data_IF_392694511300
#
_entry.id   IF_392694511300
#
_cell.length_a   1.000
_cell.length_b   1.000
_cell.length_c   1.000
_cell.angle_alpha   90.00
_cell.angle_beta   90.00
_cell.angle_gamma   90.00
#
_symmetry.space_group_name_H-M   'P 1'
#
loop_
_entity.id
_entity.type
_entity.pdbx_description
1 polymer ?
#
# COMPACT_ATOMS: atom_id res chain seq x y z
N UNK A 1 -6.66 7.74 -20.99
CA UNK A 1 -8.00 7.38 -20.01
C UNK A 1 -7.26 7.88 -18.91
N UNK A 2 -8.05 8.98 -18.40
CA UNK A 2 -7.61 9.59 -17.06
C UNK A 2 -6.66 8.52 -16.15
N UNK A 3 -5.49 9.00 -15.83
CA UNK A 3 -4.73 7.73 -15.32
C UNK A 3 -5.03 7.94 -13.60
N UNK A 4 -5.93 8.78 -13.23
CA UNK A 4 -5.97 8.89 -11.77
C UNK A 4 -7.93 8.86 -11.55
N UNK A 5 -8.23 8.46 -10.57
CA UNK A 5 -9.56 9.15 -9.73
C UNK A 5 -9.86 9.54 -8.79
N UNK A 6 -11.08 10.51 -9.14
CA UNK A 6 -11.39 11.46 -7.92
C UNK A 6 -11.73 10.45 -6.66
N UNK A 7 -11.73 10.96 -5.42
CA UNK A 7 -11.98 10.27 -4.48
C UNK A 7 -13.04 11.54 -3.58
N UNK A 8 -14.33 10.24 -2.88
CA UNK A 8 -14.97 10.95 -2.07
C UNK A 8 -14.86 10.05 -0.82
N UNK A 9 -15.77 10.86 0.52
CA UNK A 9 -15.97 10.36 1.38
C UNK A 9 -15.85 8.87 1.27
N UNK A 10 -16.74 8.16 0.63
CA UNK A 10 -16.88 6.43 0.49
C UNK A 10 -15.47 5.95 -0.11
N UNK A 11 -15.44 6.62 -0.92
CA UNK A 11 -14.04 6.07 -1.42
C UNK A 11 -12.73 5.46 -0.61
N UNK A 12 -12.24 6.89 0.33
CA UNK A 12 -11.29 7.09 1.23
C UNK A 12 -11.43 6.02 2.26
N UNK A 13 -13.27 5.86 3.13
CA UNK A 13 -13.13 4.86 3.97
C UNK A 13 -12.99 3.47 3.73
N UNK A 14 -13.54 3.18 2.23
CA UNK A 14 -13.28 1.76 1.91
C UNK A 14 -12.00 1.41 1.70
N UNK A 15 -11.15 2.43 1.17
CA UNK A 15 -9.90 1.77 0.75
C UNK A 15 -8.88 2.21 2.35
N UNK A 16 -9.23 2.84 3.12
CA UNK A 16 -8.40 2.78 4.72
C UNK A 16 -9.25 1.23 4.99
N UNK A 17 -10.61 1.11 5.00
CA UNK A 17 -10.79 -0.20 5.48
C UNK A 17 -10.32 -1.79 4.71
N UNK A 18 -9.58 -1.91 3.52
CA UNK A 18 -9.16 -2.27 2.51
C UNK A 18 -7.54 -2.70 3.61
N UNK A 19 -7.25 -1.33 3.42
CA UNK A 19 -5.36 -1.07 4.40
C UNK A 19 -5.61 -2.07 5.09
N UNK A 20 -6.50 -1.81 6.44
CA UNK A 20 -6.16 -2.60 7.39
C UNK A 20 -6.45 -3.75 7.34
N UNK A 21 -7.95 -4.54 6.91
CA UNK A 21 -7.49 -5.80 6.33
C UNK A 21 -6.77 -6.43 5.58
N UNK A 22 -5.65 -6.27 4.69
CA UNK A 22 -4.92 -7.48 4.43
C UNK A 22 -3.94 -7.34 5.19
N UNK A 23 -3.62 -5.94 5.67
CA UNK A 23 -2.41 -6.23 6.51
C UNK A 23 -2.89 -6.53 8.30
N UNK A 24 -4.02 -6.70 8.35
CA UNK A 24 -4.19 -7.73 9.23
C UNK A 24 -4.33 -9.37 9.18
N UNK A 25 -4.91 -9.90 7.50
CA UNK A 25 -4.14 -10.27 7.05
C UNK A 25 -2.94 -11.37 6.78
N UNK A 26 -2.24 -10.42 6.26
CA UNK A 26 -1.01 -10.33 6.19
C UNK A 26 -0.19 -10.59 7.26
N UNK A 27 -0.55 -10.10 8.40
CA UNK A 27 0.19 -10.18 9.88
C UNK A 27 -0.16 -11.64 11.03
N UNK A 28 -1.64 -12.03 10.15
CA UNK A 28 -1.79 -13.38 10.26
C UNK A 28 -0.76 -14.55 10.18
N UNK A 29 -0.40 -14.32 8.47
CA UNK A 29 -0.21 -15.06 7.88
C UNK A 29 1.58 -15.11 7.79
N UNK A 30 2.11 -14.60 8.16
CA UNK A 30 3.35 -13.95 8.63
C UNK A 30 4.63 -14.64 8.23
N UNK A 31 5.42 -15.63 8.89
CA UNK A 31 6.43 -16.64 8.65
C UNK A 31 6.16 -17.62 8.29
N UNK A 32 4.69 -17.93 8.59
CA UNK A 32 4.46 -19.69 7.90
C UNK A 32 3.82 -19.57 6.94
N UNK A 33 3.27 -17.89 5.92
CA UNK A 33 2.66 -18.28 4.58
C UNK A 33 3.61 -16.81 3.92
N UNK A 34 4.67 -17.09 3.84
CA UNK A 34 5.27 -15.71 3.26
C UNK A 34 5.36 -15.01 2.26
N UNK A 35 4.95 -15.58 0.85
CA UNK A 35 4.56 -15.45 -0.13
C UNK A 35 3.32 -14.71 -0.43
N UNK A 36 2.54 -15.63 0.59
CA UNK A 36 0.73 -14.70 0.40
C UNK A 36 1.07 -13.30 1.40
N UNK A 37 1.65 -13.49 2.59
CA UNK A 37 1.57 -12.52 3.38
C UNK A 37 1.83 -11.67 2.77
N UNK A 38 3.23 -11.81 1.89
CA UNK A 38 3.98 -10.61 1.01
C UNK A 38 3.13 -9.87 0.16
N UNK A 39 2.03 -10.80 -0.95
CA UNK A 39 1.21 -10.18 -1.64
C UNK A 39 0.06 -9.28 -1.08
N UNK A 40 -0.31 -9.42 -0.01
CA UNK A 40 -1.31 -9.07 1.33
C UNK A 40 -0.74 -7.80 1.66
N UNK A 41 0.62 -7.58 2.07
CA UNK A 41 1.37 -5.91 2.09
C UNK A 41 1.24 -5.57 1.17
N UNK A 42 1.77 -6.03 -0.05
CA UNK A 42 1.62 -5.10 -1.09
C UNK A 42 -0.11 -4.41 -1.25
N UNK A 43 -1.05 -5.31 -1.07
CA UNK A 43 -1.94 -4.71 -1.43
C UNK A 43 -2.66 -4.12 -0.22
N UNK A 44 -2.13 -4.01 1.00
CA UNK A 44 -2.48 -3.10 2.38
C UNK A 44 -1.39 -1.68 1.90
N UNK A 45 -0.95 -1.96 1.12
CA UNK A 45 0.54 -0.77 1.04
C UNK A 45 0.09 -0.02 -0.37
N UNK A 46 -0.38 -0.36 -1.21
CA UNK A 46 -1.71 0.12 -2.48
C UNK A 46 -2.47 0.68 -1.46
N UNK A 47 -3.50 0.19 -1.03
CA UNK A 47 -4.88 0.93 -0.36
C UNK A 47 -4.51 2.23 0.73
N UNK A 48 -3.32 1.85 1.56
CA UNK A 48 -3.02 2.82 2.31
C UNK A 48 -2.28 3.95 1.72
N UNK A 49 -1.74 4.00 0.40
CA UNK A 49 -1.15 4.75 -0.46
C UNK A 49 -2.34 5.62 -1.15
N UNK A 50 -3.51 5.12 -1.68
CA UNK A 50 -4.75 5.75 -2.53
C UNK A 50 -5.17 6.72 -1.11
N UNK A 51 -5.24 6.18 0.12
CA UNK A 51 -5.96 6.73 1.28
C UNK A 51 -5.04 8.11 1.52
N UNK A 52 -3.56 7.94 1.08
CA UNK A 52 -2.52 9.27 1.37
C UNK A 52 -3.22 10.24 0.12
N UNK A 53 -3.01 9.80 -1.01
CA UNK A 53 -3.41 10.42 -2.25
C UNK A 53 -5.40 10.99 -1.98
N UNK A 54 -5.86 10.04 -1.67
CA UNK A 54 -7.31 10.82 -1.72
C UNK A 54 -7.32 11.68 -0.95
N UNK A 55 -6.70 11.77 0.44
CA UNK A 55 -7.34 12.85 1.47
C UNK A 55 -6.08 14.24 1.30
N UNK A 56 -4.74 13.52 0.75
CA UNK A 56 -4.22 15.09 0.60
C UNK A 56 -4.46 16.26 -1.05
N UNK A 57 -4.54 15.23 -1.71
CA UNK A 57 -4.79 15.60 -3.64
C UNK A 57 -6.28 15.38 -4.08
N UNK A 58 -7.25 14.06 -3.28
CA UNK A 58 -8.61 14.32 -4.24
C UNK A 58 -8.65 13.62 -4.86
N UNK A 59 -7.13 12.81 -5.25
CA UNK A 59 -7.32 11.87 -6.19
C UNK A 59 -6.51 10.82 -5.74
N UNK A 60 -6.27 9.50 -6.30
CA UNK A 60 -5.39 8.23 -6.25
C UNK A 60 -5.29 7.74 -7.82
N UNK A 61 -3.96 6.85 -7.99
CA UNK A 61 -3.52 6.19 -9.31
C UNK A 61 -4.85 4.95 -9.34
N UNK A 62 -4.68 5.04 -10.86
CA UNK A 62 -5.40 3.66 -11.33
C UNK A 62 -4.27 2.29 -10.78
N UNK A 63 -5.26 1.19 -10.75
CA UNK A 63 -4.55 0.55 -9.80
C UNK A 63 -3.47 -0.60 -10.31
N UNK A 64 -3.54 -0.51 -11.77
CA UNK A 64 -2.38 -0.91 -12.63
C UNK A 64 -1.48 -0.37 -13.18
N UNK A 65 -1.06 1.07 -12.99
CA UNK A 65 0.10 1.95 -13.15
C UNK A 65 1.31 2.12 -11.74
N UNK A 66 1.50 1.34 -11.25
CA UNK A 66 2.63 1.37 -10.29
C UNK A 66 3.64 2.03 -9.85
N UNK A 67 4.13 3.03 -11.33
CA UNK A 67 5.34 4.42 -11.56
C UNK A 67 4.49 5.36 -10.92
N UNK A 68 3.06 5.70 -11.23
CA UNK A 68 2.41 7.04 -11.51
C UNK A 68 1.81 6.78 -9.79
N UNK A 69 1.75 5.63 -9.09
CA UNK A 69 1.09 5.61 -7.65
C UNK A 69 2.04 6.07 -6.99
N UNK A 70 3.52 5.87 -7.20
CA UNK A 70 4.69 6.41 -6.60
C UNK A 70 4.87 8.23 -6.74
N UNK A 71 4.66 8.18 -8.05
CA UNK A 71 4.88 9.70 -8.06
C UNK A 71 3.91 10.69 -7.75
N UNK A 72 2.75 10.04 -7.26
CA UNK A 72 1.57 10.75 -6.74
C UNK A 72 1.53 10.60 -5.54
N UNK A 73 2.05 9.49 -4.94
CA UNK A 73 2.32 9.36 -3.17
C UNK A 73 3.54 10.57 -2.84
N UNK A 74 4.46 10.63 -3.81
CA UNK A 74 5.00 11.44 -3.32
C UNK A 74 5.09 12.99 -3.41
N UNK A 75 3.92 13.13 -4.51
CA UNK A 75 3.46 14.58 -4.03
C UNK A 75 2.51 14.80 -2.92
N UNK A 76 1.83 13.68 -2.12
CA UNK A 76 0.71 13.73 -1.38
C UNK A 76 1.69 13.55 0.43
N UNK A 77 2.26 12.59 0.29
CA UNK A 77 3.60 12.25 1.26
C UNK A 77 5.06 11.95 1.08
N UNK A 78 5.75 13.07 0.85
CA UNK A 78 6.98 12.98 0.42
C UNK A 78 7.99 11.92 1.43
N UNK A 79 8.59 10.95 1.03
CA UNK A 79 9.10 10.22 1.62
C UNK A 79 8.87 8.93 1.96
N UNK A 80 6.99 8.43 1.41
CA UNK A 80 6.15 7.41 1.06
C UNK A 80 6.22 6.81 0.29
N UNK A 81 6.67 7.48 -0.69
CA UNK A 81 7.04 6.55 -1.96
C UNK A 81 7.70 5.73 -1.88
N UNK A 82 8.98 5.66 -1.10
CA UNK A 82 10.21 4.59 -1.07
C UNK A 82 9.20 3.34 0.14
N UNK A 83 8.50 3.64 0.68
CA UNK A 83 7.59 2.37 1.07
C UNK A 83 6.98 1.66 0.10
N UNK A 84 6.17 2.26 -1.15
CA UNK A 84 5.38 1.34 -1.97
C UNK A 84 6.38 0.89 -2.90
N UNK A 85 7.57 1.87 -3.01
CA UNK A 85 8.57 1.10 -3.72
C UNK A 85 8.60 0.05 -3.10
N UNK A 86 9.31 -0.41 -2.35
CA UNK A 86 9.30 -1.52 -1.69
C UNK A 86 8.55 -2.78 -1.64
N UNK A 87 7.73 -2.15 -1.70
CA UNK A 87 6.44 -3.56 -1.57
C UNK A 87 6.20 -3.71 -3.18
N UNK A 88 6.30 -2.83 -3.80
CA UNK A 88 5.78 -3.09 -5.97
C UNK A 88 7.13 -3.68 -6.43
N UNK A 89 8.58 -3.87 -6.14
CA UNK A 89 9.49 -4.22 -6.10
C UNK A 89 9.53 -5.70 -5.75
N UNK A 90 8.74 -5.85 -4.88
CA UNK A 90 8.78 -7.91 -3.77
C UNK A 90 7.62 -8.42 -4.49
N UNK A 91 6.42 -7.53 -4.87
CA UNK A 91 5.69 -8.13 -5.33
C UNK A 91 6.13 -9.12 -6.76
N UNK A 92 6.62 -9.18 -7.73
CA UNK A 92 6.58 -10.13 -8.81
C UNK A 92 7.00 -11.29 -8.04
N UNK A 93 7.93 -11.06 -6.85
CA UNK A 93 8.48 -12.34 -6.29
C UNK A 93 7.64 -13.51 -5.42
N UNK A 94 6.90 -12.47 -4.46
CA UNK A 94 5.82 -13.17 -3.79
C UNK A 94 4.39 -13.37 -4.38
N UNK A 95 4.31 -13.12 -6.05
CA UNK A 95 3.00 -13.38 -6.52
C UNK A 95 3.39 -14.44 -7.81
N UNK A 96 4.29 -14.26 -8.60
CA UNK A 96 4.35 -14.80 -9.74
C UNK A 96 6.26 -15.82 -10.19
N UNK A 97 6.92 -15.86 -9.11
CA UNK A 97 8.51 -16.43 -9.02
C UNK A 97 8.10 -17.63 -8.26
N UNK A 98 8.81 -19.28 -8.64
CA UNK A 98 9.33 -20.27 -7.87
C UNK A 98 9.93 -19.95 -6.61
N UNK A 99 10.73 -18.59 -6.53
CA UNK A 99 11.65 -18.23 -5.59
C UNK A 99 10.53 -17.64 -4.30
N UNK A 100 10.88 -18.20 -2.99
CA UNK A 100 10.05 -17.82 -1.85
C UNK A 100 10.62 -16.76 -1.26
N UNK A 101 10.27 -15.75 -0.82
CA UNK A 101 10.31 -14.56 0.13
C UNK A 101 11.47 -15.03 0.73
N UNK A 102 12.78 -14.54 0.80
CA UNK A 102 13.47 -14.62 2.44
C UNK A 102 12.81 -13.98 3.73
N UNK A 103 13.21 -14.46 4.92
CA UNK A 103 12.37 -13.95 6.04
C UNK A 103 13.01 -12.01 6.06
N UNK A 104 14.14 -11.46 5.58
CA UNK A 104 14.61 -10.89 5.34
C UNK A 104 13.64 -9.57 4.40
N UNK A 105 13.40 -10.48 3.28
CA UNK A 105 12.73 -9.44 2.28
C UNK A 105 11.18 -9.50 2.87
N UNK A 106 10.25 -10.55 3.79
CA UNK A 106 8.90 -10.24 4.72
C UNK A 106 9.45 -9.29 5.41
N UNK A 107 10.16 -8.98 6.12
CA UNK A 107 10.58 -8.15 7.27
C UNK A 107 10.51 -6.61 6.58
N UNK A 108 11.05 -6.36 5.40
CA UNK A 108 11.31 -5.02 4.50
C UNK A 108 9.84 -4.73 4.13
N UNK A 109 8.83 -5.60 3.56
CA UNK A 109 7.87 -5.78 3.48
C UNK A 109 6.64 -5.57 4.57
N UNK A 110 6.70 -5.71 5.59
CA UNK A 110 5.89 -5.50 6.68
C UNK A 110 6.22 -4.05 7.28
N UNK A 111 7.66 -3.81 7.46
CA UNK A 111 7.62 -2.23 7.86
C UNK A 111 7.50 -1.32 6.82
N UNK A 112 7.30 -1.66 5.69
CA UNK A 112 7.13 -0.63 4.37
C UNK A 112 5.13 -0.64 4.71
N UNK A 113 4.58 -1.58 4.95
CA UNK A 113 3.30 -1.91 4.92
C UNK A 113 2.31 -1.01 6.13
N UNK A 114 3.46 -1.37 7.23
CA UNK A 114 3.27 -0.33 8.46
C UNK A 114 3.03 0.76 8.47
N UNK A 115 4.47 1.28 8.02
CA UNK A 115 4.42 2.53 7.88
C UNK A 115 3.22 3.37 6.84
N UNK A 116 2.74 2.96 5.72
CA UNK A 116 1.76 3.31 4.37
C UNK A 116 1.06 3.47 5.24
N UNK A 117 0.50 2.40 6.64
CA UNK A 117 -0.96 2.33 7.18
C UNK A 117 -0.84 2.92 7.81
N UNK A 118 -0.15 3.52 8.55
CA UNK A 118 -0.21 4.55 9.68
C UNK A 118 0.23 6.16 9.20
N UNK A 119 0.49 6.17 8.10
CA UNK A 119 0.29 7.49 7.60
C UNK A 119 -0.66 7.94 6.91
N UNK A 120 -1.64 6.83 6.52
CA UNK A 120 -3.11 6.74 5.96
C UNK A 120 -3.71 7.35 7.18
N UNK A 121 -3.53 6.25 8.39
CA UNK A 121 -4.44 6.62 9.36
C UNK A 121 -3.99 8.14 10.13
N UNK A 122 -3.12 8.71 10.00
CA UNK A 122 -2.79 9.78 10.37
C UNK A 122 -3.13 11.06 9.60
N UNK A 123 -3.69 10.58 7.85
CA UNK A 123 -4.26 11.57 6.82
C UNK A 123 -5.85 11.60 7.11
N UNK A 124 -6.08 10.13 7.46
CA UNK A 124 -7.35 10.48 8.29
C UNK A 124 -7.95 11.13 9.01
N UNK A 125 -7.50 11.60 10.39
CA UNK A 125 -7.18 11.71 11.78
C UNK A 125 -7.08 13.53 11.31
N UNK A 126 -6.28 14.10 10.27
CA UNK A 126 -6.21 15.61 10.40
C UNK A 126 -7.27 16.13 9.66
N UNK A 127 -8.21 15.01 9.12
CA UNK A 127 -9.27 15.79 7.91
C UNK A 127 -10.39 15.75 9.01
N UNK A 128 -10.79 15.36 10.89
CA UNK A 128 -12.03 15.82 11.16
C UNK A 128 -11.37 16.75 12.06
#
# INVERSE_FOLDING_TARGET
MASQRDCDSAVIAGRMSKANEFLDAADHLGEEMPNAAGDLYVDAGIAASDVICCVRLGVHSNTGNHAEAAALLKRADSGSERHLNTLLNLKNKAAYTHQDLTSAELKRMIRAAQHLDESAKLAVAARG
#
